data_IF_428600784451
#
_entry.id   IF_428600784451
#
_cell.length_a   1.000
_cell.length_b   1.000
_cell.length_c   1.000
_cell.angle_alpha   90.00
_cell.angle_beta   90.00
_cell.angle_gamma   90.00
#
_symmetry.space_group_name_H-M   'P 1'
#
loop_
_entity.id
_entity.type
_entity.pdbx_description
1 polymer ?
#
# COMPACT_ATOMS: atom_id res chain seq x y z
N UNK A 1 22.75 -5.20 -24.64
CA UNK A 1 22.50 -6.45 -25.35
C UNK A 1 22.99 -7.28 -24.08
N UNK A 2 21.50 -8.21 -23.52
CA UNK A 2 21.63 -9.08 -22.50
C UNK A 2 21.08 -10.23 -23.71
N UNK A 3 21.68 -11.09 -24.21
CA UNK A 3 20.97 -12.17 -24.54
C UNK A 3 20.39 -12.97 -24.19
N UNK A 4 18.46 -12.79 -24.33
CA UNK A 4 18.16 -13.55 -23.82
C UNK A 4 17.52 -14.89 -24.31
N UNK A 5 18.33 -16.13 -23.87
CA UNK A 5 18.28 -17.41 -24.73
C UNK A 5 16.45 -17.54 -24.62
N UNK A 6 16.04 -18.08 -25.95
CA UNK A 6 14.48 -18.80 -25.81
C UNK A 6 14.15 -19.49 -24.98
N UNK A 7 14.74 -20.07 -24.16
CA UNK A 7 14.31 -21.05 -23.41
C UNK A 7 13.80 -20.32 -21.86
N UNK A 8 14.58 -18.94 -21.66
CA UNK A 8 14.17 -18.24 -20.72
C UNK A 8 12.78 -17.81 -20.91
N UNK A 9 12.47 -16.97 -22.29
CA UNK A 9 11.59 -16.86 -22.87
C UNK A 9 9.82 -17.53 -22.42
N UNK A 10 10.18 -19.00 -22.50
CA UNK A 10 9.37 -19.92 -22.45
C UNK A 10 9.28 -20.34 -20.88
N UNK A 11 10.19 -20.48 -20.07
CA UNK A 11 10.29 -20.55 -18.73
C UNK A 11 9.04 -19.50 -17.94
N UNK A 12 9.83 -17.95 -18.58
CA UNK A 12 9.15 -17.16 -17.65
C UNK A 12 7.20 -17.08 -18.14
N UNK A 13 6.92 -17.13 -19.61
CA UNK A 13 5.94 -17.50 -20.50
C UNK A 13 4.76 -18.67 -19.93
N UNK A 14 5.53 -19.85 -19.04
CA UNK A 14 4.87 -20.85 -18.46
C UNK A 14 4.72 -20.17 -16.89
N UNK A 15 5.42 -20.04 -16.59
CA UNK A 15 5.12 -19.52 -14.77
C UNK A 15 3.94 -18.19 -15.20
N UNK A 16 4.30 -17.49 -15.58
CA UNK A 16 3.16 -16.37 -15.95
C UNK A 16 1.45 -16.95 -16.11
N UNK A 17 1.27 -17.84 -16.88
CA UNK A 17 0.37 -18.62 -17.16
C UNK A 17 -0.17 -19.40 -15.99
N UNK A 18 0.54 -20.21 -15.46
CA UNK A 18 0.64 -21.55 -14.25
C UNK A 18 0.57 -20.43 -12.69
N UNK A 19 1.29 -19.83 -12.50
CA UNK A 19 1.46 -19.27 -11.47
C UNK A 19 0.90 -17.85 -11.00
N UNK A 20 1.31 -17.01 -12.11
CA UNK A 20 0.87 -15.55 -11.78
C UNK A 20 -0.74 -15.39 -11.77
N UNK A 21 -0.94 -16.40 -12.92
CA UNK A 21 -2.59 -16.27 -13.17
C UNK A 21 -3.32 -16.76 -11.95
N UNK A 22 -2.78 -18.13 -11.50
CA UNK A 22 -3.22 -19.04 -10.63
C UNK A 22 -3.57 -18.21 -9.10
N UNK A 23 -2.50 -17.16 -8.75
CA UNK A 23 -2.27 -16.37 -7.78
C UNK A 23 -3.20 -15.53 -7.85
N UNK A 24 -3.64 -14.87 -9.20
CA UNK A 24 -4.81 -13.28 -9.38
C UNK A 24 -6.02 -13.77 -9.44
N UNK A 25 -6.42 -15.54 -9.99
CA UNK A 25 -7.34 -15.84 -9.72
C UNK A 25 -7.91 -16.41 -7.68
N UNK A 26 -7.07 -16.57 -7.35
CA UNK A 26 -7.15 -17.09 -5.98
C UNK A 26 -7.26 -15.40 -5.03
N UNK A 27 -6.51 -14.73 -5.39
CA UNK A 27 -6.74 -13.22 -4.65
C UNK A 27 -8.05 -12.84 -5.12
N UNK A 28 -8.35 -13.07 -6.43
CA UNK A 28 -9.88 -12.32 -6.93
C UNK A 28 -10.75 -12.83 -5.82
N UNK A 29 -10.99 -14.44 -6.04
CA UNK A 29 -11.82 -15.16 -4.93
C UNK A 29 -11.78 -14.79 -2.78
N UNK A 30 -10.84 -14.37 -2.79
CA UNK A 30 -10.03 -14.04 -1.06
C UNK A 30 -10.78 -12.86 -1.27
N UNK A 31 -10.78 -11.88 -1.92
CA UNK A 31 -11.16 -10.38 -1.79
C UNK A 31 -12.79 -10.34 -2.10
N UNK A 32 -12.99 -11.11 -2.70
CA UNK A 32 -14.30 -11.54 -2.73
C UNK A 32 -15.09 -12.04 -1.27
N UNK A 33 -14.85 -12.73 -1.18
CA UNK A 33 -15.28 -13.42 0.27
C UNK A 33 -15.09 -12.59 1.35
N UNK A 34 -13.81 -11.91 1.33
CA UNK A 34 -13.37 -10.75 2.22
C UNK A 34 -14.52 -9.47 2.32
N UNK A 35 -14.40 -8.70 1.17
CA UNK A 35 -15.34 -7.74 0.62
C UNK A 35 -17.04 -8.03 1.17
N UNK A 36 -17.41 -9.30 1.21
CA UNK A 36 -18.66 -10.08 1.39
C UNK A 36 -19.00 -9.09 2.98
N UNK A 37 -18.41 -10.05 3.92
CA UNK A 37 -18.52 -10.48 5.24
C UNK A 37 -18.08 -8.69 5.65
N UNK A 38 -17.05 -8.25 5.39
CA UNK A 38 -16.37 -6.55 5.80
C UNK A 38 -17.96 -5.93 5.37
N UNK A 39 -18.32 -6.09 4.49
CA UNK A 39 -19.85 -5.21 3.55
C UNK A 39 -20.83 -5.56 4.73
N UNK A 40 -21.04 -6.89 5.38
CA UNK A 40 -21.99 -6.71 6.25
C UNK A 40 -22.08 -6.10 7.36
N UNK A 41 -20.45 -5.97 8.11
CA UNK A 41 -20.07 -5.61 9.05
C UNK A 41 -20.07 -3.99 9.11
N UNK A 42 -20.27 -3.35 8.11
CA UNK A 42 -19.39 -2.17 7.75
C UNK A 42 -21.41 -1.37 7.86
N UNK A 43 -22.26 -2.30 7.35
CA UNK A 43 -24.02 -2.04 7.39
C UNK A 43 -24.07 -1.73 8.82
N UNK A 44 -23.58 -3.03 9.69
CA UNK A 44 -24.06 -2.14 11.32
C UNK A 44 -23.17 -1.57 12.01
N UNK A 45 -21.84 -1.32 11.34
CA UNK A 45 -21.00 -0.43 12.04
C UNK A 45 -21.64 0.96 11.82
N UNK A 46 -22.82 1.48 9.97
CA UNK A 46 -23.41 2.17 9.77
C UNK A 46 -24.21 2.78 10.54
N UNK A 47 -24.79 2.03 10.77
CA UNK A 47 -26.39 1.57 11.62
C UNK A 47 -25.93 2.06 12.81
N UNK A 48 -25.06 2.05 13.44
CA UNK A 48 -24.75 2.44 15.08
C UNK A 48 -24.01 3.81 14.93
N UNK A 49 -23.01 4.43 14.00
CA UNK A 49 -22.89 5.68 14.11
C UNK A 49 -22.44 5.80 12.35
N UNK A 50 -23.69 6.93 11.57
CA UNK A 50 -23.60 6.99 9.90
C UNK A 50 -22.27 7.98 9.93
N UNK A 51 -21.63 8.32 10.89
CA UNK A 51 -20.27 9.09 9.92
C UNK A 51 -19.30 8.59 9.54
N UNK A 52 -19.26 7.03 9.78
CA UNK A 52 -18.66 6.14 9.69
C UNK A 52 -19.16 5.46 8.61
N UNK A 53 -20.28 6.16 7.59
CA UNK A 53 -20.54 5.44 6.42
C UNK A 53 -19.65 5.23 5.38
N UNK A 54 -19.08 4.10 5.10
CA UNK A 54 -18.55 3.79 3.98
C UNK A 54 -18.85 2.25 2.82
N UNK A 55 -18.75 2.49 1.95
CA UNK A 55 -19.05 1.72 0.66
C UNK A 55 -17.85 0.90 0.37
N UNK A 56 -17.46 -0.77 0.35
CA UNK A 56 -17.04 -1.10 -0.30
C UNK A 56 -17.61 -1.19 -2.02
N UNK A 57 -17.01 -0.77 -2.59
CA UNK A 57 -17.46 -0.20 -3.77
C UNK A 57 -16.93 -1.30 -5.04
N UNK A 58 -17.22 -1.77 -6.00
CA UNK A 58 -16.70 -2.88 -6.89
C UNK A 58 -16.81 -1.57 -8.36
N UNK A 59 -15.61 -1.41 -9.03
CA UNK A 59 -15.16 -0.61 -10.19
C UNK A 59 -14.67 -1.70 -10.88
N UNK A 60 -15.10 -1.87 -12.01
CA UNK A 60 -14.07 -2.57 -13.22
C UNK A 60 -13.63 -3.78 -12.78
N UNK A 61 -14.79 -4.86 -11.65
CA UNK A 61 -14.10 -6.34 -11.37
C UNK A 61 -12.73 -5.85 -10.42
N UNK A 62 -13.13 -5.04 -9.90
CA UNK A 62 -12.56 -4.49 -8.27
C UNK A 62 -12.75 -3.51 -7.46
N UNK A 63 -12.58 -4.05 -5.73
CA UNK A 63 -13.25 -3.47 -4.71
C UNK A 63 -11.91 -2.63 -4.65
N UNK A 64 -12.73 -0.70 -4.41
CA UNK A 64 -12.05 0.38 -4.47
C UNK A 64 -11.73 0.00 -2.98
N UNK A 65 -10.13 0.51 -2.69
CA UNK A 65 -9.88 0.58 -1.39
C UNK A 65 -9.66 -0.40 -1.03
N UNK A 66 -8.83 -1.64 -1.53
CA UNK A 66 -8.96 -3.20 -1.09
C UNK A 66 -7.49 -3.51 -1.65
N UNK A 67 -6.43 -3.23 -0.41
CA UNK A 67 -5.25 -3.99 -0.72
C UNK A 67 -4.46 -4.82 -0.21
N UNK A 68 -4.43 -5.77 -0.91
CA UNK A 68 -3.37 -7.01 -0.80
C UNK A 68 -2.16 -6.86 -0.54
N UNK A 69 -1.57 -7.18 1.04
CA UNK A 69 -0.07 -7.09 1.53
C UNK A 69 0.17 -8.23 1.05
N UNK A 70 -0.40 -9.43 1.53
CA UNK A 70 -0.04 -10.60 1.09
C UNK A 70 -0.85 -11.54 0.67
N UNK A 71 -1.27 -13.00 0.73
CA UNK A 71 -2.22 -13.88 0.59
C UNK A 71 -3.18 -14.04 1.27
N UNK A 72 -2.55 -13.78 2.26
CA UNK A 72 -3.57 -13.88 4.14
C UNK A 72 -3.82 -12.45 4.26
N UNK A 73 -3.27 -11.28 4.11
CA UNK A 73 -3.30 -10.19 4.67
C UNK A 73 -3.66 -9.00 4.00
N UNK A 74 -4.72 -8.24 4.10
CA UNK A 74 -5.36 -7.11 3.42
C UNK A 74 -5.01 -5.62 4.31
N UNK A 75 -5.12 -4.73 3.36
CA UNK A 75 -5.80 -3.41 4.06
C UNK A 75 -7.08 -3.10 2.96
N UNK A 76 -8.72 -2.17 4.23
CA UNK A 76 -9.20 -1.60 3.74
C UNK A 76 -9.44 -0.24 3.82
N UNK A 77 -9.22 0.29 2.68
CA UNK A 77 -9.67 1.66 3.33
C UNK A 77 -10.82 2.19 3.11
N UNK A 78 -11.17 2.89 4.20
CA UNK A 78 -12.63 3.45 4.12
C UNK A 78 -12.63 5.09 4.12
N UNK A 79 -13.02 5.43 2.67
CA UNK A 79 -13.25 6.52 2.85
C UNK A 79 -14.29 7.12 3.14
N UNK A 80 -14.27 8.04 4.08
CA UNK A 80 -15.21 9.14 4.94
C UNK A 80 -15.46 9.99 4.80
N UNK A 81 -16.60 10.36 4.28
CA UNK A 81 -17.09 11.69 3.91
C UNK A 81 -16.98 13.01 4.38
N UNK A 82 -16.50 14.43 3.87
CA UNK A 82 -16.46 15.49 4.57
C UNK A 82 -14.95 15.72 5.08
N UNK A 83 -13.90 16.62 4.38
CA UNK A 83 -12.74 17.13 5.02
C UNK A 83 -13.14 18.92 5.00
N UNK A 84 -14.07 19.47 4.56
CA UNK A 84 -14.39 20.87 4.22
C UNK A 84 -14.08 22.04 4.97
N UNK A 85 -13.77 21.30 6.37
CA UNK A 85 -13.70 22.65 6.96
C UNK A 85 -12.31 22.65 8.02
N UNK A 86 -10.94 21.25 6.96
CA UNK A 86 -9.91 21.16 7.69
C UNK A 86 -8.72 21.76 6.69
N UNK A 87 -7.96 21.93 6.78
CA UNK A 87 -6.65 22.47 6.18
C UNK A 87 -5.67 21.56 6.41
N UNK A 88 -5.32 21.11 5.25
CA UNK A 88 -3.76 19.68 5.39
C UNK A 88 -2.84 20.69 5.60
N UNK A 89 -1.61 20.00 6.69
CA UNK A 89 -0.66 20.27 7.41
C UNK A 89 0.58 19.20 7.17
N UNK A 90 1.45 19.56 6.54
CA UNK A 90 2.66 18.55 6.64
C UNK A 90 3.98 18.88 6.55
N UNK A 91 3.93 20.49 6.63
CA UNK A 91 4.98 21.19 7.13
C UNK A 91 5.23 20.80 8.82
N UNK A 92 6.88 20.53 9.35
CA UNK A 92 6.68 20.20 10.76
C UNK A 92 6.66 19.06 11.18
N UNK A 93 5.80 17.94 10.08
CA UNK A 93 5.37 16.62 10.32
C UNK A 93 6.21 15.44 10.36
N UNK A 94 6.17 14.77 11.00
CA UNK A 94 7.19 13.74 10.58
C UNK A 94 6.77 12.89 8.67
N UNK A 95 8.03 12.35 8.35
CA UNK A 95 7.92 12.33 7.29
C UNK A 95 7.04 10.88 6.84
N UNK A 96 6.20 11.12 5.49
CA UNK A 96 5.28 10.45 5.20
C UNK A 96 4.08 10.89 6.26
N UNK A 97 4.04 11.98 7.04
CA UNK A 97 2.39 12.04 7.93
C UNK A 97 1.95 13.66 7.28
N UNK A 98 0.94 13.92 7.48
CA UNK A 98 0.45 15.39 7.67
C UNK A 98 -0.91 14.89 9.08
N UNK A 99 -1.16 16.48 9.09
CA UNK A 99 -2.16 17.00 10.41
C UNK A 99 -3.41 17.53 9.69
N UNK A 100 -4.34 17.25 10.01
CA UNK A 100 -5.66 18.31 9.36
C UNK A 100 -5.74 19.36 10.50
N UNK A 101 -5.55 20.56 10.34
CA UNK A 101 -6.12 21.79 10.95
C UNK A 101 -7.06 22.35 10.77
N UNK A 102 -8.67 22.49 11.78
CA UNK A 102 -9.74 23.19 11.56
C UNK A 102 -9.12 25.03 10.84
N UNK A 103 -9.79 24.83 9.82
CA UNK A 103 -9.55 25.96 8.86
C UNK A 103 -9.75 27.38 9.63
N UNK A 104 -10.68 27.12 10.24
CA UNK A 104 -11.40 28.51 11.32
C UNK A 104 -12.54 27.91 12.50
N UNK A 105 -11.55 28.23 13.75
CA UNK A 105 -12.06 27.72 15.10
C UNK A 105 -13.36 27.62 15.12
N UNK A 106 -14.30 29.35 14.69
CA UNK A 106 -15.49 29.40 14.60
C UNK A 106 -16.18 28.30 13.99
N UNK A 107 -15.72 27.64 12.97
CA UNK A 107 -16.59 25.91 12.31
C UNK A 107 -16.19 24.77 13.07
N UNK A 108 -15.64 24.78 14.29
CA UNK A 108 -15.74 23.78 14.77
C UNK A 108 -17.29 23.20 15.20
N UNK A 109 -18.12 23.83 15.54
CA UNK A 109 -19.13 23.33 15.85
C UNK A 109 -20.25 22.80 14.15
N UNK A 110 -19.57 23.06 13.25
CA UNK A 110 -20.53 23.00 11.82
C UNK A 110 -19.29 21.50 11.25
N UNK A 111 -18.91 21.05 12.03
CA UNK A 111 -17.85 19.58 11.84
C UNK A 111 -18.24 18.95 12.80
N UNK A 112 -18.69 17.62 11.33
CA UNK A 112 -19.03 16.18 11.86
C UNK A 112 -18.14 15.73 12.90
N UNK A 113 -17.27 16.00 13.01
CA UNK A 113 -15.82 15.27 13.83
C UNK A 113 -15.65 16.06 14.93
N UNK A 114 -16.29 17.16 15.63
CA UNK A 114 -15.82 18.02 16.59
C UNK A 114 -15.37 17.32 17.78
N UNK A 115 -15.82 16.11 17.99
CA UNK A 115 -15.27 15.57 19.35
C UNK A 115 -13.68 14.59 18.91
N UNK A 116 -13.64 14.73 17.72
CA UNK A 116 -12.08 13.93 17.26
C UNK A 116 -11.34 15.13 17.15
N UNK A 117 -11.50 16.46 17.22
CA UNK A 117 -10.77 17.49 17.24
C UNK A 117 -10.00 17.77 18.84
N UNK A 118 -8.88 18.31 18.67
CA UNK A 118 -7.85 18.55 19.53
C UNK A 118 -8.02 20.08 20.26
N UNK A 119 -7.38 20.17 21.37
CA UNK A 119 -7.06 21.38 21.57
C UNK A 119 -6.53 22.02 21.27
N UNK A 120 -5.62 22.01 20.24
CA UNK A 120 -5.14 22.88 19.19
C UNK A 120 -5.70 22.96 17.84
N UNK A 121 -7.23 22.41 17.68
CA UNK A 121 -7.41 22.44 16.69
C UNK A 121 -7.23 21.56 15.21
N UNK A 122 -6.66 20.19 15.66
CA UNK A 122 -6.31 19.12 14.95
C UNK A 122 -6.96 18.17 14.85
N UNK A 123 -7.50 17.46 14.06
CA UNK A 123 -8.02 15.87 13.49
C UNK A 123 -7.40 15.04 13.95
N UNK A 124 -7.63 14.58 15.20
CA UNK A 124 -6.52 13.07 15.46
C UNK A 124 -6.79 11.75 15.14
N UNK A 125 -6.37 11.57 14.08
CA UNK A 125 -6.09 10.34 13.61
C UNK A 125 -6.36 9.15 14.61
N UNK A 126 -5.74 9.50 15.76
CA UNK A 126 -6.07 8.39 16.89
C UNK A 126 -7.36 7.99 17.28
N UNK A 127 -7.72 9.75 17.57
CA UNK A 127 -9.07 8.95 18.46
C UNK A 127 -10.45 8.69 17.25
N UNK A 128 -10.26 9.18 15.77
CA UNK A 128 -11.24 8.67 15.14
C UNK A 128 -10.60 7.03 14.87
N UNK A 129 -9.44 6.51 14.74
CA UNK A 129 -9.58 5.16 14.67
C UNK A 129 -10.25 4.76 15.64
N UNK A 130 -9.33 4.96 17.12
CA UNK A 130 -10.25 4.21 18.41
C UNK A 130 -11.31 3.78 18.40
N UNK A 131 -11.99 5.04 18.11
CA UNK A 131 -13.82 4.98 18.10
C UNK A 131 -14.42 4.53 17.29
N UNK A 132 -13.71 4.07 15.79
CA UNK A 132 -14.15 3.24 14.84
C UNK A 132 -13.73 1.52 15.38
N UNK A 133 -12.85 1.16 15.97
CA UNK A 133 -12.60 0.28 16.50
C UNK A 133 -13.29 -0.17 17.87
N UNK A 134 -13.81 0.53 18.23
CA UNK A 134 -14.94 0.30 19.33
C UNK A 134 -16.18 0.38 18.75
N UNK A 135 -16.56 0.90 17.17
CA UNK A 135 -17.94 0.51 17.07
C UNK A 135 -17.68 -0.85 16.30
N UNK A 136 -16.48 -1.17 15.54
CA UNK A 136 -16.34 -1.82 14.48
C UNK A 136 -16.69 -3.55 15.87
N UNK A 137 -16.11 -3.51 17.27
CA UNK A 137 -15.88 -4.42 18.20
C UNK A 137 -17.87 -4.54 18.59
N UNK A 138 -18.91 -3.48 18.59
CA UNK A 138 -19.87 -3.25 18.69
C UNK A 138 -20.71 -3.97 17.61
N UNK A 139 -20.18 -3.76 16.54
CA UNK A 139 -21.02 -3.75 15.36
C UNK A 139 -20.75 -5.67 15.17
N UNK A 140 -19.64 -6.35 15.47
CA UNK A 140 -19.48 -7.93 15.63
C UNK A 140 -20.38 -8.08 16.28
N UNK A 141 -20.79 -8.07 17.67
CA UNK A 141 -21.52 -8.24 18.22
C UNK A 141 -22.77 -8.24 18.63
N UNK A 142 -23.28 -6.49 18.49
CA UNK A 142 -24.90 -7.11 17.77
C UNK A 142 -25.04 -7.33 15.89
N UNK A 143 -24.05 -7.64 15.08
CA UNK A 143 -24.79 -8.26 14.12
C UNK A 143 -24.97 -9.86 14.48
N UNK A 144 -23.98 -10.48 15.12
CA UNK A 144 -23.71 -12.06 15.66
C UNK A 144 -22.63 -12.39 14.23
N UNK A 145 -21.82 -11.63 13.80
CA UNK A 145 -20.79 -11.85 13.24
C UNK A 145 -19.34 -13.00 13.61
N UNK A 146 -19.52 -13.39 14.80
CA UNK A 146 -18.47 -13.63 15.83
C UNK A 146 -18.07 -15.70 15.43
N UNK A 147 -18.84 -15.91 14.35
CA UNK A 147 -18.45 -16.74 13.49
C UNK A 147 -17.59 -17.08 12.27
N UNK A 148 -17.62 -15.39 12.03
CA UNK A 148 -16.84 -14.80 10.44
C UNK A 148 -15.82 -14.11 11.05
N UNK A 149 -15.53 -13.24 11.61
CA UNK A 149 -15.02 -12.20 12.05
C UNK A 149 -14.34 -12.28 14.06
N UNK A 150 -13.74 -11.91 14.44
CA UNK A 150 -12.54 -11.77 14.89
C UNK A 150 -11.89 -10.58 15.03
N UNK A 151 -11.62 -10.16 16.06
CA UNK A 151 -10.60 -8.88 16.64
C UNK A 151 -9.64 -9.61 16.76
N UNK A 152 -8.28 -8.77 15.76
CA UNK A 152 -7.06 -9.54 16.69
C UNK A 152 -6.43 -9.00 18.02
N UNK A 153 -6.44 -9.51 18.94
CA UNK A 153 -6.09 -9.37 20.29
C UNK A 153 -4.52 -8.48 20.01
N UNK A 154 -3.74 -8.34 19.37
CA UNK A 154 -2.23 -7.86 19.06
C UNK A 154 -2.46 -6.15 18.53
N UNK A 155 -3.36 -5.81 18.32
CA UNK A 155 -3.44 -4.21 18.13
C UNK A 155 -4.73 -3.77 18.51
N UNK A 156 -4.53 -2.69 20.08
CA UNK A 156 -6.13 -2.07 20.72
C UNK A 156 -5.97 -1.36 19.92
N UNK A 157 -5.02 -0.60 19.31
CA UNK A 157 -5.07 0.71 18.45
C UNK A 157 -5.75 0.85 16.68
N UNK A 158 -5.72 -0.79 16.29
CA UNK A 158 -6.71 -0.43 15.19
C UNK A 158 -7.61 -1.42 14.72
N UNK A 159 -8.61 -1.42 14.01
CA UNK A 159 -9.40 -2.01 13.46
C UNK A 159 -9.17 -3.32 13.04
N UNK A 160 -8.27 -3.75 13.47
CA UNK A 160 -7.59 -5.62 12.69
C UNK A 160 -8.41 -6.44 13.35
N UNK A 161 -8.51 -7.13 12.06
CA UNK A 161 -9.69 -8.23 12.40
C UNK A 161 -9.03 -9.56 11.84
N UNK A 162 -9.38 -10.81 12.18
CA UNK A 162 -9.41 -11.96 11.38
C UNK A 162 -10.76 -12.16 11.10
N UNK A 163 -10.88 -12.82 9.66
CA UNK A 163 -11.85 -13.21 9.07
C UNK A 163 -11.70 -14.31 7.98
N UNK A 164 -13.02 -15.54 8.44
CA UNK A 164 -13.24 -16.62 7.54
C UNK A 164 -11.88 -17.48 8.61
N UNK A 165 -11.85 -17.31 9.67
CA UNK A 165 -10.53 -17.72 10.76
C UNK A 165 -8.78 -17.67 10.57
N UNK A 166 -8.66 -17.17 8.81
CA UNK A 166 -7.92 -16.95 8.31
C UNK A 166 -7.37 -15.80 8.15
N UNK A 167 -7.77 -15.38 7.09
CA UNK A 167 -7.30 -13.38 6.98
C UNK A 167 -7.36 -12.61 7.91
N UNK A 168 -5.96 -11.65 8.07
CA UNK A 168 -5.80 -10.77 8.40
C UNK A 168 -6.38 -9.58 7.49
N UNK A 169 -7.33 -8.36 8.35
CA UNK A 169 -7.64 -7.68 7.68
C UNK A 169 -7.86 -6.44 8.43
N UNK A 170 -7.17 -5.10 7.82
CA UNK A 170 -7.28 -4.03 8.85
C UNK A 170 -8.14 -2.89 7.71
N UNK A 171 -8.88 -2.56 8.57
CA UNK A 171 -10.16 -1.14 8.21
C UNK A 171 -9.33 -0.03 8.50
N UNK A 172 -9.44 0.70 7.50
CA UNK A 172 -8.42 1.81 7.98
C UNK A 172 -9.52 3.07 7.57
N UNK A 173 -10.10 4.12 8.37
CA UNK A 173 -10.58 5.42 7.88
C UNK A 173 -9.89 6.05 7.69
N UNK A 174 -10.38 6.55 6.10
CA UNK A 174 -8.69 7.64 5.76
C UNK A 174 -9.90 8.60 4.83
N UNK A 175 -9.49 9.74 4.09
CA UNK A 175 -10.14 10.84 3.90
C UNK A 175 -9.21 11.01 2.53
N UNK A 176 -9.71 11.12 0.95
CA UNK A 176 -9.42 11.86 0.19
C UNK A 176 -9.47 13.33 0.42
N UNK A 177 -7.78 13.29 -0.33
CA UNK A 177 -6.88 14.71 -0.67
C UNK A 177 -7.03 15.13 -2.48
N UNK A 178 -8.22 15.69 -2.85
CA UNK A 178 -8.01 15.73 -4.37
C UNK A 178 -8.02 17.77 -4.46
N UNK A 179 -6.48 17.42 -5.86
CA UNK A 179 -6.51 18.69 -5.71
C UNK A 179 -5.66 19.50 -4.85
N UNK A 180 -4.80 18.45 -4.62
CA UNK A 180 -3.66 19.13 -3.58
C UNK A 180 -2.61 18.20 -3.67
N UNK A 181 -1.35 18.83 -3.04
CA UNK A 181 -0.05 17.58 -3.55
C UNK A 181 1.11 17.91 -1.98
N UNK A 182 1.12 17.14 -1.06
CA UNK A 182 1.99 17.72 -0.12
C UNK A 182 3.22 17.35 -0.54
N UNK A 183 3.76 18.57 0.20
CA UNK A 183 5.17 19.28 0.30
C UNK A 183 6.44 18.73 0.07
N UNK A 184 6.36 17.33 1.27
CA UNK A 184 6.99 16.38 1.54
C UNK A 184 7.39 15.66 0.04
N UNK A 185 6.06 15.22 -0.73
CA UNK A 185 6.75 14.64 -1.93
C UNK A 185 6.49 15.70 -3.18
N UNK A 186 7.24 17.41 -3.21
CA UNK A 186 7.36 17.64 -4.13
C UNK A 186 8.67 17.58 -5.03
N UNK A 187 9.32 16.70 -4.79
CA UNK A 187 10.70 16.16 -5.51
C UNK A 187 10.08 14.94 -6.37
N UNK A 188 8.61 14.91 -6.73
CA UNK A 188 8.26 14.16 -7.66
C UNK A 188 7.03 15.33 -8.33
N UNK A 189 7.47 14.97 -9.78
CA UNK A 189 7.95 14.37 -10.71
C UNK A 189 9.78 14.31 -10.58
N UNK A 190 10.34 13.38 -10.44
CA UNK A 190 11.81 14.02 -10.85
C UNK A 190 12.04 14.75 -11.90
N UNK A 191 12.77 15.68 -12.15
CA UNK A 191 12.97 16.74 -13.30
C UNK A 191 13.63 16.10 -14.76
N UNK A 192 14.53 15.19 -14.31
CA UNK A 192 15.64 14.69 -14.62
C UNK A 192 14.76 13.57 -15.77
N UNK A 193 13.56 12.77 -15.51
CA UNK A 193 13.02 11.88 -16.09
C UNK A 193 12.09 12.17 -17.01
N UNK A 194 11.66 11.22 -18.42
CA UNK A 194 10.73 11.72 -19.30
C UNK A 194 9.55 10.71 -18.90
N UNK A 195 9.27 10.28 -17.95
CA UNK A 195 8.12 9.49 -17.39
C UNK A 195 7.89 10.02 -15.87
N UNK A 196 7.15 10.17 -15.43
CA UNK A 196 5.32 9.61 -16.13
C UNK A 196 5.49 10.76 -17.48
N UNK A 197 4.39 10.77 -18.52
CA UNK A 197 4.05 11.76 -19.18
C UNK A 197 3.51 13.11 -18.65
N UNK A 198 3.59 14.46 -18.87
CA UNK A 198 2.76 15.78 -17.78
C UNK A 198 1.28 15.21 -18.13
N UNK A 199 0.92 14.81 -18.59
CA UNK A 199 -0.62 14.52 -18.45
C UNK A 199 -0.94 13.31 -17.89
N UNK A 200 -0.47 12.46 -17.49
CA UNK A 200 -0.24 11.67 -16.50
C UNK A 200 -0.12 11.84 -15.16
N UNK A 201 1.25 12.92 -14.88
CA UNK A 201 1.08 14.16 -13.99
C UNK A 201 0.26 14.71 -13.27
N UNK A 202 -0.07 15.60 -14.24
CA UNK A 202 -1.61 16.38 -13.63
C UNK A 202 -2.30 15.80 -13.45
N UNK A 203 -3.07 14.50 -13.86
CA UNK A 203 -4.36 13.30 -13.49
C UNK A 203 -3.85 13.36 -11.93
N UNK A 204 -2.59 12.71 -11.34
CA UNK A 204 -2.26 12.40 -10.47
C UNK A 204 -2.31 13.35 -9.57
N UNK A 205 -1.91 14.54 -9.66
CA UNK A 205 -1.87 15.36 -8.94
C UNK A 205 -3.26 16.17 -8.86
N UNK A 206 -4.43 15.82 -10.00
CA UNK A 206 -5.17 16.54 -9.38
C UNK A 206 -6.77 15.43 -9.03
N UNK A 207 -6.03 13.94 -9.14
CA UNK A 207 -6.66 13.03 -8.18
C UNK A 207 -5.97 13.29 -6.59
N UNK A 208 -4.77 13.56 -6.28
CA UNK A 208 -4.59 13.97 -5.32
C UNK A 208 -3.89 12.51 -4.53
N UNK A 209 -4.29 12.48 -2.94
CA UNK A 209 -3.68 10.95 -2.60
C UNK A 209 -4.62 11.12 -1.48
N UNK A 210 -4.25 10.42 -0.57
CA UNK A 210 -5.39 9.39 0.64
C UNK A 210 -4.79 9.57 2.34
N UNK A 211 -5.18 10.71 3.30
CA UNK A 211 -4.76 10.25 4.45
C UNK A 211 -5.53 8.99 5.84
N UNK A 212 -4.13 8.59 6.19
CA UNK A 212 -5.09 7.16 6.64
C UNK A 212 -4.81 6.89 7.92
N UNK A 213 -5.94 6.79 8.89
CA UNK A 213 -5.94 6.97 10.60
C UNK A 213 -4.89 5.30 10.37
N UNK A 214 -3.70 5.72 10.26
CA UNK A 214 -2.93 4.48 10.46
C UNK A 214 -1.74 4.88 11.25
N UNK A 215 -0.66 4.13 12.31
CA UNK A 215 0.72 4.87 12.59
C UNK A 215 1.17 5.23 11.66
N UNK A 216 2.10 6.19 12.00
CA UNK A 216 2.65 6.63 10.90
C UNK A 216 3.62 5.67 10.59
N UNK A 217 4.89 6.56 9.44
CA UNK A 217 6.28 5.23 9.53
C UNK A 217 7.17 5.28 10.31
N UNK A 218 7.91 4.19 10.82
CA UNK A 218 8.27 4.39 11.70
C UNK A 218 9.32 5.91 11.86
N UNK A 219 8.93 6.47 12.78
CA UNK A 219 9.83 7.88 12.68
C UNK A 219 10.99 7.93 13.78
N UNK A 220 11.93 8.46 13.61
CA UNK A 220 13.26 8.51 14.41
C UNK A 220 12.90 8.97 15.87
N UNK A 221 13.59 7.93 16.40
CA UNK A 221 13.71 8.12 17.93
C UNK A 221 13.25 9.50 18.59
N UNK A 222 12.62 10.11 19.33
CA UNK A 222 12.59 11.38 19.50
C UNK A 222 11.40 12.50 19.39
N UNK A 223 10.77 11.94 18.16
CA UNK A 223 9.53 12.91 17.40
C UNK A 223 8.51 11.94 17.57
N UNK A 224 7.58 12.61 19.11
CA UNK A 224 6.66 12.23 19.83
C UNK A 224 5.54 12.85 18.85
N UNK A 225 5.53 13.04 18.16
CA UNK A 225 3.82 12.88 17.33
C UNK A 225 2.95 12.15 17.60
N UNK A 226 2.66 12.19 18.59
CA UNK A 226 1.53 11.42 19.78
C UNK A 226 0.28 11.40 18.41
N UNK A 227 -0.26 10.14 17.97
CA UNK A 227 -1.37 9.28 17.33
C UNK A 227 -2.33 10.46 16.55
N UNK A 228 -2.05 11.77 16.69
CA UNK A 228 -2.60 12.20 16.24
C UNK A 228 -2.70 13.03 14.15
N UNK A 229 -1.10 12.41 14.00
CA UNK A 229 -0.68 12.42 12.60
C UNK A 229 -1.78 11.50 11.84
N UNK A 230 -2.04 11.69 10.53
CA UNK A 230 -2.48 10.76 9.30
C UNK A 230 -1.32 10.13 8.33
N UNK A 231 -1.13 9.29 8.03
CA UNK A 231 -0.57 9.00 7.13
C UNK A 231 -0.40 9.05 5.84
N UNK A 232 0.21 9.99 4.88
CA UNK A 232 0.26 9.85 3.43
C UNK A 232 0.23 8.51 2.84
N UNK A 233 -0.62 8.42 1.93
CA UNK A 233 -0.97 7.06 1.05
C UNK A 233 -1.31 7.93 -0.58
N UNK A 234 -0.37 6.95 -1.35
CA UNK A 234 -0.50 7.66 -3.00
C UNK A 234 -0.86 6.19 -3.79
N UNK A 235 -1.53 5.09 -3.04
CA UNK A 235 -1.97 3.86 -3.45
C UNK A 235 -2.72 4.55 -5.79
N UNK A 236 -3.69 5.59 -4.67
CA UNK A 236 -4.29 6.02 -6.49
C UNK A 236 -3.50 6.35 -7.67
N UNK A 237 -2.23 7.05 -7.14
CA UNK A 237 -1.39 7.48 -7.87
C UNK A 237 -0.34 6.07 -8.44
N UNK A 238 0.24 5.48 -7.46
CA UNK A 238 0.39 3.69 -8.14
C UNK A 238 -0.54 2.96 -8.77
N UNK A 239 -1.65 3.17 -8.68
CA UNK A 239 -2.56 2.51 -9.92
C UNK A 239 -2.40 2.78 -11.05
N UNK A 240 -2.49 4.37 -11.18
CA UNK A 240 -2.50 4.93 -12.62
C UNK A 240 -0.97 4.80 -12.94
N UNK A 241 -0.07 5.15 -12.22
CA UNK A 241 1.45 5.13 -12.84
C UNK A 241 1.29 3.56 -13.37
N UNK A 242 0.85 2.26 -13.26
CA UNK A 242 0.55 1.01 -13.28
C UNK A 242 -0.22 0.88 -14.32
N UNK A 243 -0.98 1.51 -15.12
CA UNK A 243 -2.15 1.53 -16.14
C UNK A 243 -1.96 0.79 -17.03
N UNK A 244 -0.38 0.33 -17.59
CA UNK A 244 -0.09 -0.61 -18.58
C UNK A 244 0.28 -1.56 -18.68
N UNK A 245 0.26 -2.76 -19.55
CA UNK A 245 -0.25 -3.89 -19.43
C UNK A 245 1.32 -4.47 -18.98
N UNK A 246 2.28 -4.30 -19.23
CA UNK A 246 3.32 -4.38 -19.45
C UNK A 246 4.48 -4.06 -17.79
N UNK A 247 4.31 -2.88 -17.13
CA UNK A 247 4.25 -2.65 -15.98
C UNK A 247 3.40 -3.49 -15.06
N UNK A 248 1.86 -3.82 -15.36
CA UNK A 248 1.34 -4.74 -13.97
C UNK A 248 1.45 -5.96 -14.12
N UNK A 249 1.79 -6.44 -15.42
CA UNK A 249 2.59 -7.95 -15.48
C UNK A 249 3.82 -7.97 -14.46
N UNK A 250 4.69 -7.07 -14.62
CA UNK A 250 6.32 -7.15 -13.99
C UNK A 250 5.46 -7.14 -12.63
N UNK A 251 4.60 -6.52 -11.95
CA UNK A 251 4.65 -6.40 -10.15
C UNK A 251 3.65 -7.55 -10.19
N UNK A 252 2.87 -7.96 -11.01
CA UNK A 252 2.23 -9.33 -10.76
C UNK A 252 3.18 -10.31 -10.68
N UNK A 253 4.47 -10.58 -11.60
CA UNK A 253 5.41 -11.66 -11.40
C UNK A 253 6.27 -11.47 -10.08
N UNK A 254 6.57 -9.96 -9.66
CA UNK A 254 7.35 -9.80 -8.53
C UNK A 254 6.44 -10.04 -7.54
N UNK A 255 5.42 -9.89 -7.14
CA UNK A 255 4.30 -9.91 -5.96
C UNK A 255 4.31 -11.54 -5.71
N UNK A 256 4.52 -12.44 -6.87
CA UNK A 256 3.89 -13.96 -7.01
C UNK A 256 5.80 -14.10 -6.79
N UNK A 257 6.72 -14.20 -7.16
CA UNK A 257 7.77 -14.37 -6.73
C UNK A 257 8.22 -14.24 -5.09
N UNK A 258 7.76 -12.77 -4.48
CA UNK A 258 7.75 -12.71 -3.24
C UNK A 258 7.13 -13.51 -2.67
N UNK A 259 5.76 -14.05 -2.75
CA UNK A 259 4.87 -14.84 -2.30
C UNK A 259 5.32 -16.29 -2.08
N UNK A 260 5.93 -16.85 -3.02
CA UNK A 260 6.31 -18.07 -3.31
C UNK A 260 7.75 -17.80 -2.28
N UNK A 261 8.87 -17.11 -2.40
CA UNK A 261 9.94 -17.03 -2.02
C UNK A 261 10.50 -15.99 -1.04
N UNK A 262 9.93 -14.70 -0.87
CA UNK A 262 10.35 -13.51 -0.47
C UNK A 262 9.74 -13.13 0.93
N UNK A 263 8.51 -13.98 1.34
CA UNK A 263 7.66 -13.82 2.42
C UNK A 263 8.61 -14.33 3.53
N UNK A 264 9.64 -13.89 4.19
CA UNK A 264 10.13 -14.64 5.41
C UNK A 264 9.81 -13.95 6.49
N UNK A 265 10.37 -14.86 7.62
CA UNK A 265 10.55 -14.72 9.17
C UNK A 265 10.26 -13.03 9.40
N UNK A 266 9.23 -12.55 10.31
CA UNK A 266 9.45 -11.41 10.65
C UNK A 266 9.58 -10.23 9.87
N UNK A 267 9.16 -10.07 8.23
CA UNK A 267 8.46 -9.39 7.35
C UNK A 267 9.68 -8.60 6.77
N UNK A 268 10.64 -8.74 6.69
CA UNK A 268 11.79 -7.75 6.32
C UNK A 268 11.10 -7.15 5.15
N UNK A 269 11.08 -8.00 4.32
CA UNK A 269 10.20 -6.91 3.03
C UNK A 269 8.69 -6.94 2.82
N UNK A 270 8.53 -6.26 2.10
CA UNK A 270 7.38 -6.38 1.97
C UNK A 270 6.37 -5.66 0.34
N UNK A 271 5.42 -6.06 0.39
CA UNK A 271 4.70 -5.32 -1.26
C UNK A 271 5.36 -3.74 -1.79
N UNK A 272 5.50 -3.00 -0.95
CA UNK A 272 5.79 -1.88 -0.91
C UNK A 272 7.15 -1.48 -1.27
N UNK A 273 8.22 -1.74 -1.19
CA UNK A 273 9.29 -2.32 -1.58
C UNK A 273 9.33 -2.88 -3.10
N UNK A 274 8.56 -3.62 -3.57
CA UNK A 274 9.20 -3.73 -4.89
C UNK A 274 7.82 -3.16 -5.42
N UNK A 275 6.86 -2.34 -5.10
CA UNK A 275 6.40 -1.35 -5.53
C UNK A 275 6.89 -0.16 -5.91
N UNK A 276 7.99 0.12 -5.24
CA UNK A 276 8.91 1.23 -4.82
C UNK A 276 9.81 1.16 -5.87
N UNK A 277 10.72 0.12 -5.75
CA UNK A 277 11.72 -0.29 -6.99
C UNK A 277 10.93 0.10 -8.34
N UNK A 278 9.54 -1.02 -8.38
CA UNK A 278 9.22 -0.81 -10.07
C UNK A 278 9.44 0.68 -10.36
N UNK A 279 8.80 1.39 -9.81
CA UNK A 279 8.12 3.18 -9.77
C UNK A 279 9.70 3.38 -10.45
N UNK A 280 11.10 3.38 -9.53
CA UNK A 280 12.29 3.55 -9.81
C UNK A 280 12.50 2.89 -11.68
N UNK A 281 12.28 1.95 -11.38
CA UNK A 281 12.94 0.99 -12.69
C UNK A 281 12.12 1.71 -14.28
N UNK A 282 10.77 2.16 -13.53
CA UNK A 282 9.74 3.08 -14.95
C UNK A 282 10.35 4.32 -15.10
N UNK A 283 11.42 4.73 -13.94
CA UNK A 283 12.08 6.09 -14.35
C UNK A 283 13.16 5.74 -15.22
N UNK A 284 13.65 4.91 -14.96
CA UNK A 284 15.17 4.26 -16.16
C UNK A 284 14.68 3.97 -17.56
N UNK A 285 13.24 3.41 -17.21
CA UNK A 285 13.02 2.72 -18.84
C UNK A 285 11.40 3.51 -19.15
N UNK A 286 11.31 4.55 -19.51
CA UNK A 286 10.33 5.19 -19.89
C UNK A 286 8.85 4.84 -20.89
N UNK A 287 9.78 3.60 -22.16
CA UNK A 287 9.13 3.58 -22.88
C UNK A 287 8.45 2.37 -23.25
N UNK A 288 7.05 2.44 -23.26
CA UNK A 288 6.34 1.00 -23.36
C UNK A 288 6.88 0.12 -23.61
N UNK A 289 7.50 0.14 -25.17
CA UNK A 289 8.45 -0.94 -25.96
C UNK A 289 9.38 -1.79 -24.96
N UNK A 290 9.70 -1.05 -24.08
CA UNK A 290 11.10 -1.10 -22.87
C UNK A 290 10.20 -2.64 -21.63
N UNK A 291 9.20 -2.75 -21.86
CA UNK A 291 7.97 -3.66 -21.11
C UNK A 291 7.36 -4.77 -21.63
N UNK A 292 7.97 -4.91 -22.77
CA UNK A 292 7.33 -5.97 -23.59
C UNK A 292 7.84 -7.36 -23.60
N UNK A 293 7.21 -8.40 -23.42
CA UNK A 293 7.59 -9.81 -23.36
C UNK A 293 9.27 -10.16 -23.10
N UNK A 294 9.92 -9.46 -24.51
CA UNK A 294 11.28 -9.72 -24.52
C UNK A 294 12.05 -8.72 -24.07
N UNK A 295 11.96 -8.00 -23.36
CA UNK A 295 12.19 -7.17 -22.23
C UNK A 295 12.07 -7.79 -21.04
N UNK A 296 10.65 -8.40 -20.22
CA UNK A 296 10.45 -7.87 -18.86
C UNK A 296 11.62 -8.94 -17.89
N UNK A 297 11.62 -9.93 -18.79
CA UNK A 297 13.09 -10.67 -17.73
C UNK A 297 14.30 -9.61 -17.49
N UNK A 298 14.76 -8.84 -18.19
CA UNK A 298 15.44 -7.62 -17.66
C UNK A 298 15.24 -6.80 -16.82
N UNK A 299 13.69 -6.24 -16.93
CA UNK A 299 13.61 -5.69 -15.94
C UNK A 299 13.03 -6.10 -14.78
N UNK A 300 13.00 -7.58 -14.75
CA UNK A 300 12.55 -8.71 -13.40
C UNK A 300 13.82 -8.06 -12.47
N UNK A 301 15.30 -8.45 -13.25
CA UNK A 301 16.36 -8.99 -12.97
C UNK A 301 16.91 -7.40 -12.25
N UNK A 302 16.43 -6.60 -13.16
CA UNK A 302 17.05 -5.59 -12.17
C UNK A 302 16.44 -4.83 -11.43
N UNK A 303 15.41 -5.25 -10.94
CA UNK A 303 14.39 -5.09 -9.80
C UNK A 303 15.00 -5.64 -8.77
N UNK A 304 15.36 -6.72 -8.92
CA UNK A 304 15.97 -7.80 -7.55
C UNK A 304 17.26 -7.35 -7.58
N UNK A 305 17.85 -7.21 -8.36
CA UNK A 305 19.55 -6.44 -7.87
C UNK A 305 19.07 -5.06 -7.58
N UNK A 306 18.55 -3.99 -7.96
CA UNK A 306 18.58 -2.86 -7.31
C UNK A 306 17.69 -3.30 -5.42
N UNK A 307 17.33 -4.40 -5.62
CA UNK A 307 16.55 -4.74 -4.24
C UNK A 307 17.88 -5.25 -3.30
N UNK A 308 18.96 -5.86 -3.82
CA UNK A 308 19.75 -6.43 -3.32
C UNK A 308 20.53 -5.27 -3.01
N UNK A 309 21.01 -4.47 -3.82
CA UNK A 309 21.62 -3.00 -3.29
C UNK A 309 20.77 -2.13 -2.06
N UNK A 310 19.12 -1.92 -1.93
CA UNK A 310 19.13 -1.41 -1.14
C UNK A 310 19.04 -1.83 -0.14
N UNK A 311 19.30 -3.29 0.40
CA UNK A 311 19.19 -4.02 1.38
C UNK A 311 20.53 -4.40 2.09
N UNK A 312 21.42 -4.26 1.40
CA UNK A 312 23.30 -4.20 1.81
C UNK A 312 23.39 -2.79 2.23
N UNK A 313 22.62 -1.95 1.54
CA UNK A 313 22.57 -0.36 1.98
C UNK A 313 21.97 0.37 2.72
N UNK A 314 20.86 -0.85 3.49
CA UNK A 314 19.73 -0.86 4.60
C UNK A 314 19.13 0.38 4.27
N UNK A 315 18.95 0.84 3.35
CA UNK A 315 18.04 1.95 2.75
C UNK A 315 17.39 1.85 1.74
N UNK A 316 16.21 1.83 1.65
CA UNK A 316 14.78 2.18 0.63
C UNK A 316 14.46 3.06 0.69
N UNK A 317 14.72 4.45 -0.30
CA UNK A 317 13.57 5.72 -0.01
C UNK A 317 12.40 5.32 -0.73
N UNK A 318 11.25 5.72 -0.12
CA UNK A 318 9.91 5.49 -1.09
C UNK A 318 9.57 6.45 -1.91
N UNK A 319 9.04 5.70 -2.94
CA UNK A 319 9.44 6.81 -4.46
C UNK A 319 8.79 8.07 -4.61
N UNK A 320 7.52 8.63 -3.81
CA UNK A 320 7.03 9.74 -3.81
C UNK A 320 8.19 10.46 -2.12
N UNK A 321 7.93 10.01 -1.77
CA UNK A 321 8.27 10.40 0.03
C UNK A 321 9.70 10.28 0.36
N UNK A 322 11.28 10.89 -0.60
CA UNK A 322 12.15 10.48 -0.35
C UNK A 322 12.64 10.75 1.43
N UNK A 323 12.32 11.70 2.27
CA UNK A 323 12.81 11.13 3.20
C UNK A 323 12.12 10.08 4.01
N UNK A 324 11.19 9.20 3.27
CA UNK A 324 10.43 8.25 4.10
C UNK A 324 11.91 7.04 3.46
N UNK A 325 12.55 6.35 4.63
CA UNK A 325 13.31 5.16 4.08
C UNK A 325 12.46 3.77 4.82
N UNK A 326 12.04 3.19 4.11
CA UNK A 326 11.05 1.72 4.25
C UNK A 326 11.42 0.48 4.98
N UNK A 327 12.90 0.90 5.18
CA UNK A 327 13.80 -0.23 5.98
C UNK A 327 14.18 0.12 7.39
N UNK A 328 13.45 1.52 7.98
CA UNK A 328 14.26 1.86 9.03
C UNK A 328 13.80 1.62 10.46
N UNK A 329 13.09 0.59 9.87
CA UNK A 329 12.73 -0.54 11.48
C UNK A 329 12.92 -1.54 11.18
N UNK A 330 13.57 -2.25 10.38
CA UNK A 330 14.02 -3.43 10.06
C UNK A 330 15.32 -3.26 10.67
N UNK A 331 15.73 -4.82 11.07
CA UNK A 331 17.11 -5.35 12.25
C UNK A 331 18.13 -5.42 10.33
N UNK A 332 19.48 -5.56 11.01
CA UNK A 332 19.87 -5.36 10.42
C UNK A 332 20.49 -7.44 9.82
N UNK A 333 20.17 -7.91 10.49
CA UNK A 333 20.49 -9.24 10.52
C UNK A 333 19.14 -9.56 9.48
N UNK A 334 17.83 -9.33 9.77
CA UNK A 334 16.93 -9.65 8.78
C UNK A 334 16.66 -9.11 7.40
N UNK A 335 17.33 -8.13 6.86
CA UNK A 335 18.05 -7.80 5.83
C UNK A 335 18.95 -8.19 4.96
N UNK A 336 19.92 -8.69 5.94
CA UNK A 336 21.19 -9.48 5.79
C UNK A 336 20.47 -10.84 5.00
N UNK A 337 19.47 -11.50 5.84
CA UNK A 337 19.15 -12.64 5.40
C UNK A 337 18.31 -12.50 3.82
N UNK A 338 17.45 -11.80 3.77
CA UNK A 338 16.74 -11.03 2.99
C UNK A 338 17.44 -10.93 1.66
N UNK A 339 18.73 -9.92 1.99
CA UNK A 339 19.62 -9.96 0.70
C UNK A 339 19.94 -11.39 0.18
N UNK A 340 20.49 -11.94 0.94
CA UNK A 340 20.89 -13.57 0.53
C UNK A 340 19.74 -14.13 -0.79
N UNK A 341 19.01 -13.97 -0.22
CA UNK A 341 17.75 -14.61 -0.90
C UNK A 341 17.36 -14.02 -1.47
N UNK A 342 17.32 -12.68 -1.86
CA UNK A 342 17.23 -12.02 -3.44
C UNK A 342 18.40 -12.23 -4.27
N UNK A 343 19.43 -12.47 -3.72
CA UNK A 343 20.80 -12.52 -4.66
C UNK A 343 20.66 -13.74 -5.23
N UNK A 344 20.54 -15.34 -4.58
CA UNK A 344 19.91 -16.53 -5.46
C UNK A 344 19.02 -16.29 -6.29
N UNK A 345 17.75 -15.58 -5.63
CA UNK A 345 16.42 -15.49 -6.92
C UNK A 345 17.39 -14.63 -8.19
N UNK A 346 17.86 -13.88 -8.02
CA UNK A 346 18.36 -12.84 -9.41
C UNK A 346 19.31 -13.13 -9.82
N UNK A 347 20.53 -13.96 -9.31
CA UNK A 347 21.36 -15.05 -10.08
C UNK A 347 20.78 -16.18 -10.98
N UNK A 348 19.73 -16.97 -10.32
CA UNK A 348 19.01 -18.13 -10.82
C UNK A 348 18.26 -17.58 -11.99
N UNK A 349 17.76 -16.66 -11.49
CA UNK A 349 16.97 -16.09 -12.66
C UNK A 349 17.75 -15.38 -13.64
N UNK A 350 19.06 -14.97 -14.01
CA UNK A 350 19.87 -14.25 -14.74
C UNK A 350 20.54 -16.05 -15.45
N UNK A 351 21.29 -17.01 -14.25
CA UNK A 351 22.21 -17.90 -15.26
C UNK A 351 21.26 -19.07 -15.44
N UNK A 352 20.32 -19.38 -14.94
CA UNK A 352 19.69 -20.86 -15.27
C UNK A 352 18.00 -21.05 -16.14
N UNK A 353 18.01 -21.04 -17.49
CA UNK A 353 16.99 -20.65 -18.24
C UNK A 353 15.68 -21.49 -17.72
N UNK A 354 15.90 -22.84 -16.97
CA UNK A 354 14.40 -23.52 -16.34
C UNK A 354 14.52 -23.22 -14.60
N UNK A 355 15.18 -21.56 -14.05
CA UNK A 355 14.98 -21.22 -13.15
C UNK A 355 13.29 -21.23 -12.78
N UNK A 356 12.39 -20.44 -13.43
CA UNK A 356 11.18 -20.42 -13.77
C UNK A 356 10.11 -21.60 -13.51
N UNK A 357 10.86 -22.89 -13.50
CA UNK A 357 10.38 -23.80 -13.11
C UNK A 357 9.89 -24.21 -11.78
N UNK A 358 11.49 -24.19 -11.20
CA UNK A 358 11.83 -24.65 -9.87
C UNK A 358 11.49 -22.84 -9.30
N UNK A 359 11.08 -22.12 -9.55
CA UNK A 359 10.08 -20.87 -8.60
C UNK A 359 8.44 -20.51 -9.08
#
# INVERSE_FOLDING_TARGET
MAFVFPEHRDGLQKFVNTRVRRRKTELYKTITNICTVVGELLKHVEALEPRFISSLKLVDGRYQGVKALSPQSFEVHLYLNQMGVFNFIDEACPPGCAMLKLSDERKRSMSLWTEFITASGYLSARKVRSRFTSLVSEAIRRGKLQNQIRVSIDNHFSAKLIVLERYTVDLIPCFRCGSIWPQNGCCWPCCETTWPSQSIIDSIKLQGFSLLAKDPFPAAKGVTTEGDAWQVNFTEAEEILFATAGRKLCLSILKTLYDQHLDLPGKPLEYIHLVTLLLHECEKHPRESEWIEDTLLDRINGILLQLVSCLQCRKCPHFFLRDVDLFRSKSKQMLDVAAKQVWNIARDVATNPGSFDSL
#
